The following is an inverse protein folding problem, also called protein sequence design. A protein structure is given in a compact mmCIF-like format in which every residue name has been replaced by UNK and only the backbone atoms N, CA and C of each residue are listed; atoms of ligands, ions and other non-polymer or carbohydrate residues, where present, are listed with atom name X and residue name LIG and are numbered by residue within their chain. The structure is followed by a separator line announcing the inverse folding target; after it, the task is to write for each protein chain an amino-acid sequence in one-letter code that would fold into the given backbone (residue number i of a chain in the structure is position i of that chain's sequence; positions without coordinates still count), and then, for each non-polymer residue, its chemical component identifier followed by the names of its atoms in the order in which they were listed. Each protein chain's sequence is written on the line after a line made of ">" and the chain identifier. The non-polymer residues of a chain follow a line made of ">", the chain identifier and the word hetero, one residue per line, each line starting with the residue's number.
data_IF_541534574084
#
_entry.id   IF_541534574084
#
_cell.length_a   1.000
_cell.length_b   1.000
_cell.length_c   1.000
_cell.angle_alpha   90.00
_cell.angle_beta   90.00
_cell.angle_gamma   90.00
#
_symmetry.space_group_name_H-M   'P 1'
#
loop_
_entity.id
_entity.type
_entity.pdbx_description
1 polymer ?
#
# COMPACT_ATOMS: atom_id res chain seq x y z
N UNK A 1 7.90 4.57 -23.20
CA UNK A 1 8.76 6.00 -23.73
C UNK A 1 9.81 5.73 -22.90
N UNK A 2 10.20 6.39 -21.09
CA UNK A 2 11.55 6.39 -20.53
C UNK A 2 12.50 5.03 -20.28
N UNK A 3 12.11 3.43 -20.35
CA UNK A 3 12.21 2.53 -21.00
C UNK A 3 12.90 2.15 -22.53
N UNK A 4 12.08 2.65 -23.00
CA UNK A 4 12.49 3.00 -24.54
C UNK A 4 13.69 3.57 -24.74
N UNK A 5 13.76 4.57 -24.25
CA UNK A 5 15.09 5.80 -24.01
C UNK A 5 16.10 5.06 -23.21
N UNK A 6 15.87 4.51 -22.03
CA UNK A 6 16.99 4.06 -21.31
C UNK A 6 17.04 2.78 -20.91
N UNK A 7 18.25 1.90 -21.36
CA UNK A 7 17.95 0.40 -20.76
C UNK A 7 18.34 -0.05 -19.72
N UNK A 8 18.47 0.59 -18.77
CA UNK A 8 18.55 0.05 -17.23
C UNK A 8 17.65 0.27 -16.72
N UNK A 9 16.37 0.69 -17.50
CA UNK A 9 14.55 0.60 -16.69
C UNK A 9 14.17 -0.87 -17.25
N UNK A 10 13.96 -1.35 -16.33
CA UNK A 10 13.26 -3.39 -16.38
C UNK A 10 11.58 -2.48 -15.87
N UNK A 11 10.88 -2.50 -17.62
CA UNK A 11 9.81 -2.83 -17.45
C UNK A 11 8.58 -3.76 -16.99
N UNK A 12 9.31 -5.05 -16.58
CA UNK A 12 8.68 -6.22 -15.99
C UNK A 12 8.89 -6.46 -15.33
N UNK A 13 9.38 -5.59 -14.53
CA UNK A 13 9.64 -5.43 -12.95
C UNK A 13 9.53 -3.81 -12.06
N UNK A 14 8.32 -3.86 -11.87
CA UNK A 14 8.07 -2.46 -11.61
C UNK A 14 7.06 -2.25 -10.40
N UNK A 15 7.61 -1.79 -9.88
CA UNK A 15 7.08 -1.53 -8.10
C UNK A 15 6.63 -0.32 -7.66
N UNK A 16 5.85 -0.48 -6.51
CA UNK A 16 5.26 1.12 -6.11
C UNK A 16 5.27 1.35 -4.78
N UNK A 17 5.29 2.03 -4.12
CA UNK A 17 5.21 2.09 -2.88
C UNK A 17 4.62 3.56 -2.26
N UNK A 18 4.10 3.71 -1.37
CA UNK A 18 3.02 4.90 -1.10
C UNK A 18 2.74 4.88 0.65
N UNK A 19 2.90 6.27 1.49
CA UNK A 19 2.45 6.16 2.24
C UNK A 19 1.23 7.12 2.62
N UNK A 20 -0.10 7.23 3.24
CA UNK A 20 -1.14 8.02 3.45
C UNK A 20 -1.90 8.01 2.42
N UNK A 21 -1.76 9.14 1.57
CA UNK A 21 -2.27 9.47 0.54
C UNK A 21 -1.64 8.55 -1.12
N UNK A 22 -0.22 8.52 -0.44
CA UNK A 22 0.39 7.43 -1.53
C UNK A 22 0.26 6.29 -1.47
N UNK A 23 -0.19 5.82 0.33
CA UNK A 23 -0.67 4.15 -0.15
C UNK A 23 -1.94 3.81 -0.63
N UNK A 24 -2.80 4.97 -0.47
CA UNK A 24 -4.17 4.52 -1.63
C UNK A 24 -3.65 4.51 -2.74
N UNK A 25 -2.93 5.57 -3.57
CA UNK A 25 -2.51 6.21 -4.72
C UNK A 25 -1.31 4.28 -4.92
N UNK A 26 -0.89 3.68 -4.09
CA UNK A 26 -0.33 2.55 -4.39
C UNK A 26 -1.18 1.48 -4.49
N UNK A 27 -2.47 1.21 -3.62
CA UNK A 27 -3.30 0.26 -3.73
C UNK A 27 -4.11 0.58 -4.96
N UNK A 28 -4.08 1.67 -5.26
CA UNK A 28 -5.40 2.07 -6.69
C UNK A 28 -4.71 1.54 -7.81
N UNK A 29 -3.00 2.34 -7.97
CA UNK A 29 -2.56 2.12 -8.91
C UNK A 29 -1.92 0.23 -9.26
N UNK A 30 -2.00 -0.48 -8.29
CA UNK A 30 -2.17 -2.34 -8.37
C UNK A 30 -3.41 -2.37 -8.95
N UNK A 31 -4.45 -2.13 -8.50
CA UNK A 31 -6.01 -2.50 -9.01
C UNK A 31 -6.25 -1.78 -10.58
N UNK A 32 -5.67 -0.87 -10.69
CA UNK A 32 -6.28 -0.07 -12.24
C UNK A 32 -5.35 -0.32 -13.02
N UNK A 33 -3.89 -0.78 -12.96
CA UNK A 33 -3.15 -1.05 -13.79
C UNK A 33 -2.56 -2.53 -13.41
N UNK A 34 -3.19 -3.26 -13.13
CA UNK A 34 -2.81 -4.83 -12.39
C UNK A 34 -1.52 -5.41 -13.81
N UNK A 35 -1.38 -5.02 -14.79
CA UNK A 35 -0.61 -5.72 -16.16
C UNK A 35 0.69 -4.94 -15.73
N UNK A 36 0.63 -3.78 -14.96
CA UNK A 36 1.93 -2.84 -15.20
C UNK A 36 2.65 -2.89 -13.54
N UNK A 37 1.96 -3.03 -12.97
CA UNK A 37 2.75 -3.05 -11.71
C UNK A 37 2.53 -4.70 -11.13
N UNK A 38 4.22 -4.76 -10.67
CA UNK A 38 4.47 -6.12 -10.32
C UNK A 38 4.36 -6.96 -8.88
N UNK A 39 4.68 -5.28 -7.95
CA UNK A 39 4.91 -4.89 -6.48
C UNK A 39 4.42 -3.86 -6.02
N UNK A 40 3.23 -3.91 -4.60
CA UNK A 40 2.91 -2.94 -4.40
C UNK A 40 3.29 -2.87 -2.66
N UNK A 41 3.46 -1.77 -2.63
CA UNK A 41 3.41 -1.79 -0.90
C UNK A 41 2.89 -0.03 -0.29
N UNK A 42 1.75 -0.66 0.38
CA UNK A 42 0.44 0.51 0.67
C UNK A 42 0.57 0.51 2.07
N UNK A 43 0.99 1.93 2.37
CA UNK A 43 1.18 1.74 4.02
C UNK A 43 0.21 3.07 4.31
N UNK A 44 -0.63 3.08 5.12
CA UNK A 44 -1.54 3.64 6.28
C UNK A 44 -2.45 4.29 5.32
N UNK A 45 -3.00 3.92 4.02
CA UNK A 45 -3.59 4.86 3.35
C UNK A 45 -4.85 4.57 3.39
N UNK A 46 -5.77 6.25 3.69
CA UNK A 46 -7.27 6.55 3.71
C UNK A 46 -7.87 5.46 2.37
N UNK A 47 -7.65 4.66 2.11
CA UNK A 47 -8.60 3.39 0.79
C UNK A 47 -9.69 3.82 0.42
N UNK A 48 -10.84 4.44 1.59
CA UNK A 48 -11.69 4.51 1.51
C UNK A 48 -12.01 6.38 2.03
N UNK A 49 -12.57 7.17 1.41
CA UNK A 49 -12.53 8.43 1.98
C UNK A 49 -13.73 8.88 2.41
N UNK A 50 -14.80 7.72 2.30
CA UNK A 50 -16.28 7.80 3.27
C UNK A 50 -15.88 7.74 4.91
N UNK A 51 -14.28 7.15 4.74
CA UNK A 51 -13.98 6.36 6.74
C UNK A 51 -12.79 7.40 6.33
N UNK A 52 -13.00 8.84 6.22
CA UNK A 52 -11.75 9.73 6.00
C UNK A 52 -12.42 10.85 6.08
N UNK A 53 -10.87 12.11 6.73
CA UNK A 53 -11.36 13.64 6.81
C UNK A 53 -12.49 14.37 5.16
N UNK A 54 -13.29 14.83 5.72
CA UNK A 54 -14.27 15.35 4.64
C UNK A 54 -13.11 15.88 3.45
N UNK A 55 -12.90 17.60 4.12
CA UNK A 55 -12.21 18.50 3.45
C UNK A 55 -10.84 17.45 2.38
N UNK A 56 -10.23 16.54 3.16
CA UNK A 56 -9.14 15.80 2.08
C UNK A 56 -10.47 15.23 0.80
N UNK A 57 -11.19 14.59 1.03
CA UNK A 57 -12.24 13.90 0.36
C UNK A 57 -12.74 14.84 -0.61
N UNK A 58 -13.15 15.95 -0.35
CA UNK A 58 -13.76 16.95 -0.97
C UNK A 58 -12.87 17.42 -1.67
N UNK A 59 -11.75 17.77 -1.41
CA UNK A 59 -10.38 18.38 -1.86
C UNK A 59 -10.21 17.31 -3.41
N UNK A 60 -9.99 16.06 -3.30
CA UNK A 60 -9.63 15.19 -4.42
C UNK A 60 -10.85 14.60 -5.43
N UNK A 61 -11.75 14.33 -4.69
CA UNK A 61 -13.04 13.07 -4.87
C UNK A 61 -14.09 14.46 -5.38
N UNK A 62 -14.53 15.96 -5.28
CA UNK A 62 -15.76 16.76 -4.93
C UNK A 62 -16.16 16.38 -3.70
N UNK A 63 -17.62 16.80 -3.58
CA UNK A 63 -18.50 16.51 -2.81
C UNK A 63 -18.95 14.90 -3.07
N UNK A 64 -19.30 14.44 -1.61
CA UNK A 64 -19.60 13.19 -1.59
C UNK A 64 -21.65 13.48 -2.27
N UNK A 65 -21.55 13.00 -2.89
CA UNK A 65 -23.13 12.95 -3.51
C UNK A 65 -23.76 11.56 -3.70
N UNK A 66 -24.85 11.22 -2.91
CA UNK A 66 -25.87 9.83 -3.13
C UNK A 66 -26.59 9.71 -4.36
N UNK A 67 -26.83 8.77 -4.85
CA UNK A 67 -27.34 8.38 -5.88
C UNK A 67 -28.06 7.19 -5.79
N UNK A 68 -29.44 7.31 -5.26
CA UNK A 68 -30.04 5.96 -5.34
C UNK A 68 -29.52 4.98 -3.90
N UNK A 69 -29.04 3.60 -4.13
CA UNK A 69 -28.17 2.49 -3.23
C UNK A 69 -26.40 3.18 -3.22
N UNK A 70 -26.30 3.87 -4.02
CA UNK A 70 -25.07 4.06 -4.03
C UNK A 70 -24.15 5.65 -4.04
N UNK A 71 -22.88 5.61 -4.03
CA UNK A 71 -22.59 7.29 -4.07
C UNK A 71 -20.97 7.53 -4.51
N UNK A 72 -20.81 8.76 -5.34
CA UNK A 72 -19.47 8.80 -5.82
C UNK A 72 -18.35 8.24 -5.26
N UNK A 73 -18.34 7.96 -4.48
CA UNK A 73 -16.97 7.82 -3.42
C UNK A 73 -16.48 6.24 -3.33
N UNK A 74 -18.10 5.40 -3.27
CA UNK A 74 -17.67 3.79 -3.74
C UNK A 74 -16.99 3.53 -4.30
N UNK A 75 -17.37 3.98 -6.10
CA UNK A 75 -16.35 3.52 -6.93
C UNK A 75 -14.93 4.18 -6.99
N UNK A 76 -14.71 4.88 -6.16
CA UNK A 76 -13.11 5.29 -6.09
C UNK A 76 -12.43 4.50 -5.15
N UNK A 77 -13.24 3.77 -4.14
CA UNK A 77 -12.43 3.29 -2.96
C UNK A 77 -12.00 2.23 -3.05
N UNK A 78 -10.50 1.61 -2.53
CA UNK A 78 -10.05 0.57 -3.48
C UNK A 78 -9.88 -0.80 -2.88
N UNK A 79 -11.01 -1.28 -1.87
CA UNK A 79 -11.82 -2.09 -1.96
C UNK A 79 -12.86 -2.85 -2.58
N UNK A 80 -12.94 -1.53 -3.30
CA UNK A 80 -14.15 -1.89 -4.86
C UNK A 80 -13.52 -2.51 -5.97
N UNK A 81 -12.30 -2.55 -6.00
CA UNK A 81 -11.70 -2.78 -6.98
C UNK A 81 -10.42 -3.92 -6.77
N UNK A 82 -10.01 -4.83 -5.63
CA UNK A 82 -9.28 -5.50 -4.64
C UNK A 82 -9.45 -6.92 -5.45
N UNK A 83 -10.57 -7.55 -6.38
CA UNK A 83 -10.44 -8.58 -7.17
C UNK A 83 -9.51 -8.11 -8.19
N UNK A 84 -9.14 -7.03 -9.00
CA UNK A 84 -8.72 -6.76 -10.23
C UNK A 84 -6.97 -6.95 -9.82
N UNK A 85 -6.66 -7.49 -8.67
CA UNK A 85 -5.20 -7.46 -7.72
C UNK A 85 -4.27 -8.35 -8.84
N UNK A 86 -3.18 -8.81 -9.43
CA UNK A 86 -2.52 -9.60 -10.06
C UNK A 86 -0.90 -9.38 -9.36
N UNK A 87 -0.12 -8.48 -9.33
CA UNK A 87 1.37 -8.06 -8.15
C UNK A 87 0.99 -8.62 -7.11
N UNK A 88 1.85 -8.66 -6.70
CA UNK A 88 2.52 -8.59 -4.86
C UNK A 88 1.93 -7.25 -4.08
N UNK A 89 1.02 -7.52 -3.73
CA UNK A 89 0.54 -6.54 -2.59
C UNK A 89 1.27 -6.27 -0.94
N UNK A 90 1.19 -5.64 -0.03
CA UNK A 90 1.80 -5.57 1.02
C UNK A 90 1.12 -4.93 1.68
N UNK A 91 0.36 -4.40 2.65
CA UNK A 91 -0.69 -3.36 3.30
C UNK A 91 0.14 -3.26 4.22
N UNK A 92 0.23 -2.53 5.02
CA UNK A 92 0.89 -2.00 6.19
C UNK A 92 0.41 -0.65 6.87
N UNK A 93 0.09 -1.26 8.45
CA UNK A 93 -0.99 0.17 8.98
C UNK A 93 -0.37 0.02 10.40
N UNK A 94 -0.32 1.31 10.96
CA UNK A 94 -0.24 1.53 12.60
C UNK A 94 -1.69 1.30 13.28
N UNK A 95 -1.67 0.53 13.97
CA UNK A 95 -3.26 -0.20 14.78
C UNK A 95 -3.44 1.07 15.59
N UNK A 96 -2.92 2.23 16.16
CA UNK A 96 -2.48 3.54 16.81
C UNK A 96 -2.77 4.58 16.01
N UNK A 97 -3.01 4.65 14.98
CA UNK A 97 -3.45 5.55 13.82
C UNK A 97 -4.33 6.46 14.07
N UNK A 98 -4.41 7.61 14.59
CA UNK A 98 -5.66 8.64 14.89
C UNK A 98 -4.99 9.80 13.72
N UNK A 99 -4.91 9.49 12.79
CA UNK A 99 -4.91 10.27 11.47
C UNK A 99 -5.84 9.60 10.59
N UNK A 100 -5.61 8.69 9.99
CA UNK A 100 -5.90 7.79 8.76
C UNK A 100 -6.30 6.14 9.97
N UNK A 101 -7.71 5.82 9.86
CA UNK A 101 -8.17 4.89 10.78
C UNK A 101 -7.83 3.75 10.33
N UNK A 102 -7.10 2.85 10.81
CA UNK A 102 -6.76 1.09 10.67
C UNK A 102 -7.45 0.69 9.61
N UNK A 103 -9.08 0.80 9.96
CA UNK A 103 -10.33 0.08 9.39
C UNK A 103 -10.13 0.23 7.53
N UNK A 104 -9.93 1.24 7.05
CA UNK A 104 -9.09 1.85 5.73
C UNK A 104 -8.35 0.72 5.16
N UNK A 105 -7.39 -0.12 5.73
CA UNK A 105 -7.08 -1.42 5.25
C UNK A 105 -7.30 -2.53 5.56
N UNK A 106 -8.12 -2.89 6.67
CA UNK A 106 -8.70 -3.57 6.91
C UNK A 106 -10.22 -3.67 6.03
N UNK A 107 -10.85 -3.07 5.50
CA UNK A 107 -11.36 -3.23 4.29
C UNK A 107 -10.83 -3.68 3.13
N UNK A 108 -9.66 -3.22 2.55
CA UNK A 108 -8.81 -3.64 1.36
C UNK A 108 -8.54 -5.01 2.35
N UNK A 109 -8.26 -5.36 3.08
CA UNK A 109 -7.39 -7.05 3.33
C UNK A 109 -8.91 -7.49 3.46
N UNK A 110 -9.93 -7.38 3.53
CA UNK A 110 -11.40 -7.97 3.86
C UNK A 110 -11.92 -8.42 2.24
N UNK A 111 -12.09 -7.45 1.30
CA UNK A 111 -12.35 -7.33 -0.01
C UNK A 111 -11.05 -8.49 -0.88
N UNK A 112 -9.69 -8.07 -0.86
CA UNK A 112 -8.77 -9.17 -1.02
C UNK A 112 -9.20 -10.71 -0.97
N UNK A 113 -9.34 -10.72 0.13
CA UNK A 113 -9.68 -12.33 1.20
C UNK A 113 -11.22 -12.48 0.46
N UNK A 114 -11.92 -12.17 0.49
CA UNK A 114 -13.40 -12.34 -0.55
C UNK A 114 -13.07 -12.47 -1.86
N UNK A 115 -12.32 -12.05 -2.54
CA UNK A 115 -11.93 -11.88 -3.88
C UNK A 115 -10.66 -13.11 -4.48
N UNK A 116 -10.66 -14.09 -2.90
CA UNK A 116 -9.69 -14.93 -3.24
C UNK A 116 -8.04 -14.79 -3.74
N UNK A 117 -7.65 -13.59 -3.15
CA UNK A 117 -6.20 -12.68 -3.66
C UNK A 117 -5.36 -13.34 -2.77
N UNK A 118 -3.77 -13.51 -2.78
CA UNK A 118 -2.99 -13.41 -2.15
C UNK A 118 -2.44 -12.19 -1.97
N UNK A 119 -2.01 -11.64 -0.58
CA UNK A 119 -1.33 -10.46 0.05
C UNK A 119 -0.45 -10.80 1.06
N UNK A 120 0.15 -9.60 1.91
CA UNK A 120 1.39 -9.94 2.77
C UNK A 120 0.60 -8.79 3.35
N UNK A 121 -0.06 -8.79 4.84
CA UNK A 121 0.07 -7.71 5.79
C UNK A 121 0.69 -7.54 6.95
N UNK A 122 0.95 -6.25 7.26
CA UNK A 122 2.08 -6.02 8.87
C UNK A 122 0.94 -5.21 9.29
N UNK A 123 0.70 -5.05 10.38
CA UNK A 123 -0.46 -4.15 11.27
C UNK A 123 0.84 -4.00 12.69
N UNK A 124 0.92 -2.85 12.90
CA UNK A 124 1.97 -2.45 13.85
C UNK A 124 1.15 -2.21 15.43
N UNK A 125 0.93 -3.14 16.42
CA UNK A 125 0.30 -2.50 17.91
C UNK A 125 0.27 -1.02 18.26
N UNK A 126 0.91 -1.15 18.21
CA UNK A 126 1.66 1.01 18.77
C UNK A 126 1.99 1.55 18.15
N UNK A 127 2.21 1.91 16.79
CA UNK A 127 2.34 2.83 15.96
C UNK A 127 1.49 3.40 15.21
N UNK A 128 1.49 4.76 15.37
CA UNK A 128 1.04 6.03 14.63
C UNK A 128 0.97 5.87 13.27
N UNK A 129 0.29 7.15 12.54
CA UNK A 129 0.66 6.81 11.44
C UNK A 129 1.66 7.66 10.55
N UNK A 130 2.69 7.94 11.28
CA UNK A 130 4.39 7.87 10.58
C UNK A 130 4.92 7.00 11.24
N UNK A 131 4.83 6.26 12.01
CA UNK A 131 4.87 4.59 12.83
C UNK A 131 6.43 5.17 13.57
N UNK A 132 6.92 6.23 14.00
CA UNK A 132 7.42 6.15 14.85
C UNK A 132 9.14 5.94 15.36
N UNK A 133 9.29 5.03 16.31
CA UNK A 133 10.01 4.10 16.51
C UNK A 133 10.38 3.25 15.64
N UNK A 134 8.99 2.49 14.89
CA UNK A 134 9.20 1.17 13.97
C UNK A 134 9.79 1.68 12.51
N UNK A 135 9.86 3.13 12.52
CA UNK A 135 10.14 3.37 11.24
C UNK A 135 11.32 2.58 10.32
N UNK A 136 12.62 2.26 11.55
CA UNK A 136 13.44 1.50 10.78
C UNK A 136 12.88 -0.09 10.62
N UNK A 137 12.57 -0.62 11.17
CA UNK A 137 12.09 -1.96 10.57
C UNK A 137 10.98 -1.84 9.30
N UNK A 138 10.20 -1.04 9.25
CA UNK A 138 9.24 -0.73 8.60
C UNK A 138 9.84 -0.39 7.09
N UNK A 139 11.20 0.11 6.84
CA UNK A 139 12.33 0.78 5.89
C UNK A 139 12.74 -0.85 5.73
N UNK A 140 13.23 -1.22 6.86
CA UNK A 140 13.89 -3.10 6.02
C UNK A 140 12.74 -3.66 5.65
N UNK A 141 11.60 -3.59 6.20
CA UNK A 141 10.59 -4.71 5.76
C UNK A 141 9.96 -4.56 3.97
N UNK A 142 10.17 -2.91 4.07
CA UNK A 142 10.07 -2.36 2.23
C UNK A 142 11.07 -3.10 1.38
N UNK A 143 12.06 -2.85 2.02
CA UNK A 143 13.71 -3.13 1.05
C UNK A 143 13.41 -4.65 1.19
N UNK A 144 13.22 -5.99 2.06
CA UNK A 144 13.00 -6.91 1.63
C UNK A 144 12.14 -7.08 0.65
N UNK A 145 10.72 -6.79 0.96
CA UNK A 145 9.84 -7.39 0.16
C UNK A 145 10.13 -6.81 -1.66
N UNK A 146 10.61 -5.81 -1.72
CA UNK A 146 11.14 -5.36 -3.30
C UNK A 146 12.01 -6.42 -3.63
N UNK A 147 13.66 -6.91 -2.64
CA UNK A 147 14.43 -7.33 -2.76
C UNK A 147 13.99 -8.93 -3.58
N UNK A 148 12.97 -9.39 -2.58
CA UNK A 148 12.47 -10.64 -2.97
C UNK A 148 11.29 -10.65 -4.00
N UNK A 149 10.42 -9.69 -4.22
CA UNK A 149 9.40 -9.94 -5.35
C UNK A 149 9.82 -9.23 -6.61
N UNK A 150 10.59 -8.03 -6.54
CA UNK A 150 11.21 -7.58 -7.84
C UNK A 150 12.62 -8.01 -8.13
N UNK A 151 13.62 -8.35 -7.72
CA UNK A 151 14.96 -9.41 -7.89
C UNK A 151 14.83 -10.33 -7.63
N UNK A 152 14.24 -11.01 -7.62
CA UNK A 152 13.84 -12.75 -6.89
C UNK A 152 15.37 -13.35 -6.14
N UNK A 153 15.78 -12.30 -5.23
CA UNK A 153 16.39 -12.22 -4.19
C UNK A 153 16.60 -12.74 -2.82
N UNK A 154 17.03 -13.25 -1.74
CA UNK A 154 16.72 -13.61 -0.38
C UNK A 154 17.72 -12.49 0.53
N UNK A 155 17.07 -11.31 0.92
CA UNK A 155 17.09 -10.37 1.57
C UNK A 155 17.76 -11.02 3.20
N UNK A 156 18.63 -10.00 3.46
CA UNK A 156 19.53 -10.66 4.94
C UNK A 156 18.14 -10.59 6.01
N UNK A 157 18.57 -12.35 6.83
CA UNK A 157 17.57 -12.26 7.81
C UNK A 157 17.98 -11.23 9.21
N UNK A 158 17.00 -10.63 10.06
CA UNK A 158 17.14 -9.99 11.35
C UNK A 158 17.83 -8.56 10.88
N UNK A 159 18.00 -8.19 9.82
CA UNK A 159 18.93 -6.89 9.47
C UNK A 159 18.53 -5.94 10.33
N UNK A 160 19.34 -5.05 10.98
CA UNK A 160 19.27 -3.99 11.55
C UNK A 160 19.44 -2.41 11.26
N UNK A 161 18.73 -1.48 10.43
CA UNK A 161 19.04 -0.12 9.92
C UNK A 161 19.48 0.64 11.08
N UNK A 162 20.96 1.23 11.22
CA UNK A 162 21.52 2.06 11.67
C UNK A 162 22.30 1.33 13.34
N UNK A 163 22.66 -0.26 13.23
CA UNK A 163 22.88 -0.53 14.27
C UNK A 163 24.43 -1.33 13.46
N UNK A 164 25.54 -1.17 14.08
CA UNK A 164 26.86 -1.49 13.18
C UNK A 164 26.58 -2.90 13.84
N UNK A 165 26.81 -3.49 12.58
CA UNK A 165 27.14 -5.17 12.34
C UNK A 165 28.20 -5.49 13.58
N UNK A 166 27.24 -6.29 14.63
CA UNK A 166 27.97 -7.15 15.54
C UNK A 166 28.74 -8.26 14.80
N UNK A 167 30.11 -8.62 14.36
CA UNK A 167 30.40 -9.11 13.52
C UNK A 167 31.02 -10.30 14.78
N UNK A 168 30.27 -11.34 15.01
CA UNK A 168 31.12 -12.56 15.97
C UNK A 168 32.74 -12.69 15.77
#
# INVERSE_FOLDING_TARGET
>A
ELATRHRYIDIDNVGIWGHSGGGFATASAMFSAPDFFDVGIAESGNHDNRNYEDDWGERYQGLLVREGNGDNYADEANQTHAAKLKGKLFLIHGMMDDNVPPTNTTLVADALMKAGKDFDMLMLPQARHGFGADSPYIMRRRWDYFVTNLQGNVPPKEYRIGQPRVVP
#
